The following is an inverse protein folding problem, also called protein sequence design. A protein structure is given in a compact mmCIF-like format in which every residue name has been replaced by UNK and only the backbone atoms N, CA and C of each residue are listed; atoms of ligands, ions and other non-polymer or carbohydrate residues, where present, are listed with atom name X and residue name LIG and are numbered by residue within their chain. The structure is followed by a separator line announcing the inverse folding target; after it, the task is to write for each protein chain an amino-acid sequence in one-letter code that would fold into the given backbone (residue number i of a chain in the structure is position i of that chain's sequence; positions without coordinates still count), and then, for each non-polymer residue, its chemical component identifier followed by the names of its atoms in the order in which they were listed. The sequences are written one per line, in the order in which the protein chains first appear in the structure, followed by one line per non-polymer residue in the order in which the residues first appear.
data_IF_619396407732
#
_entry.id   IF_619396407732
#
_cell.length_a   1.000
_cell.length_b   1.000
_cell.length_c   1.000
_cell.angle_alpha   90.00
_cell.angle_beta   90.00
_cell.angle_gamma   90.00
#
_symmetry.space_group_name_H-M   'P 1'
#
loop_
_entity.id
_entity.type
_entity.pdbx_description
1 polymer ?
#
# COMPACT_ATOMS: atom_id res chain seq x y z
N UNK A 1 -3.46 13.12 -6.25
CA UNK A 1 -1.94 12.77 -6.46
C UNK A 1 -1.68 13.62 -5.64
N UNK A 2 -1.87 15.17 -5.66
CA UNK A 2 -1.10 16.20 -5.08
C UNK A 2 -0.94 16.41 -3.56
N UNK A 3 -2.58 15.81 -2.86
CA UNK A 3 -2.57 15.54 -1.78
C UNK A 3 -1.81 14.73 -1.08
N UNK A 4 -1.95 13.60 -1.71
CA UNK A 4 -0.98 12.03 -1.23
C UNK A 4 0.43 12.07 -1.01
N UNK A 5 0.88 13.31 -2.05
CA UNK A 5 2.41 13.56 -2.03
C UNK A 5 2.13 14.50 -0.81
N UNK A 6 1.63 15.30 -0.56
CA UNK A 6 2.06 15.94 0.64
C UNK A 6 1.89 15.21 1.57
N UNK A 7 1.10 14.57 2.42
CA UNK A 7 0.82 13.67 3.33
C UNK A 7 2.10 12.62 3.26
N UNK A 8 2.36 12.17 2.49
CA UNK A 8 3.11 11.07 2.21
C UNK A 8 5.02 11.74 2.84
N UNK A 9 5.07 13.11 2.55
CA UNK A 9 6.38 13.92 3.08
C UNK A 9 6.06 14.44 4.34
N UNK A 10 4.28 14.58 4.73
CA UNK A 10 4.32 14.66 6.31
C UNK A 10 4.69 13.47 7.24
N UNK A 11 4.44 12.14 7.04
CA UNK A 11 3.34 11.09 7.35
C UNK A 11 5.20 10.55 7.80
N UNK A 12 6.46 10.55 6.89
CA UNK A 12 7.36 9.67 7.08
C UNK A 12 8.22 10.68 8.06
N UNK A 13 8.06 11.64 8.54
CA UNK A 13 8.60 12.38 9.29
C UNK A 13 8.09 12.81 10.94
N UNK A 14 6.57 12.27 10.50
CA UNK A 14 5.66 11.84 11.70
C UNK A 14 5.47 10.78 12.43
N UNK A 15 5.83 9.42 11.53
CA UNK A 15 5.48 8.09 12.00
C UNK A 15 6.86 7.74 12.01
N UNK A 16 7.82 8.01 10.98
CA UNK A 16 8.98 7.09 10.37
C UNK A 16 8.39 5.60 9.67
N UNK A 17 9.61 5.19 8.35
CA UNK A 17 9.06 4.54 7.57
C UNK A 17 8.01 4.47 7.06
N UNK A 18 8.61 3.87 5.49
CA UNK A 18 8.21 3.92 4.40
C UNK A 18 7.07 3.64 4.04
N UNK A 19 6.45 2.07 4.84
CA UNK A 19 5.33 1.21 4.87
C UNK A 19 4.26 2.07 4.93
N UNK A 20 4.28 2.00 6.37
CA UNK A 20 3.08 2.48 7.56
C UNK A 20 2.38 4.56 6.58
N UNK A 21 3.82 5.07 6.81
CA UNK A 21 3.47 6.14 6.53
C UNK A 21 2.98 6.75 4.84
N UNK A 22 3.13 5.41 3.89
CA UNK A 22 2.49 5.51 2.64
C UNK A 22 1.22 5.16 2.23
N UNK A 23 0.72 4.40 3.65
CA UNK A 23 -0.27 3.17 3.51
C UNK A 23 -1.28 4.67 4.29
N UNK A 24 -0.77 5.15 5.37
CA UNK A 24 -1.83 6.74 6.01
C UNK A 24 -1.87 7.62 5.05
N UNK A 25 -1.24 7.80 3.94
CA UNK A 25 -1.30 8.60 3.03
C UNK A 25 -2.18 8.97 2.06
N UNK A 26 -2.10 7.45 1.96
CA UNK A 26 -3.09 7.36 0.68
C UNK A 26 -4.72 6.86 1.14
N UNK A 27 -4.96 6.43 2.81
CA UNK A 27 -6.06 6.45 3.04
C UNK A 27 -6.22 7.73 3.42
N UNK A 28 -5.59 8.48 4.49
CA UNK A 28 -6.05 10.12 4.38
C UNK A 28 -6.55 10.71 3.02
N UNK A 29 -5.59 10.28 2.08
CA UNK A 29 -5.75 11.50 0.89
C UNK A 29 -7.09 10.78 0.25
N UNK A 30 -7.69 9.55 0.44
CA UNK A 30 -8.86 8.93 -0.06
C UNK A 30 -10.08 9.55 0.90
N UNK A 31 -9.84 9.41 1.71
CA UNK A 31 -10.54 9.80 2.78
C UNK A 31 -11.71 11.31 2.85
N UNK A 32 -10.01 12.51 2.33
CA UNK A 32 -10.26 13.87 2.21
C UNK A 32 -11.35 13.68 0.60
N UNK A 33 -11.42 13.15 -0.23
CA UNK A 33 -12.17 12.76 -1.57
C UNK A 33 -13.58 11.91 -0.90
N UNK A 34 -13.97 11.80 0.20
CA UNK A 34 -15.01 11.26 0.61
C UNK A 34 -15.12 9.46 0.45
N UNK A 35 -13.65 8.82 0.04
CA UNK A 35 -13.68 8.05 -0.02
C UNK A 35 -13.09 6.90 1.26
N UNK A 36 -14.12 6.14 1.69
CA UNK A 36 -13.43 5.49 2.86
C UNK A 36 -13.21 3.88 3.00
N UNK A 37 -11.90 4.04 2.61
CA UNK A 37 -11.40 2.72 1.89
C UNK A 37 -11.17 1.50 3.44
N UNK A 38 -11.22 2.21 4.46
CA UNK A 38 -11.08 1.10 5.71
C UNK A 38 -11.55 1.92 7.16
N UNK A 39 -12.21 1.04 7.93
CA UNK A 39 -12.69 1.82 9.12
C UNK A 39 -10.90 2.02 10.05
N UNK A 40 -11.06 3.18 11.09
CA UNK A 40 -10.14 3.39 12.20
C UNK A 40 -9.50 2.37 12.57
N UNK A 41 -10.61 1.29 13.40
CA UNK A 41 -9.88 0.21 13.60
C UNK A 41 -8.72 -0.69 12.55
N UNK A 42 -9.08 -1.28 11.73
CA UNK A 42 -8.75 -1.74 10.49
C UNK A 42 -7.43 -1.19 9.87
N UNK A 43 -7.75 0.38 10.23
CA UNK A 43 -6.51 0.83 9.45
C UNK A 43 -4.99 0.93 10.80
N UNK A 44 -5.34 1.00 11.98
CA UNK A 44 -4.53 0.91 12.94
C UNK A 44 -4.09 -0.42 13.01
N UNK A 45 -5.17 -1.50 13.33
CA UNK A 45 -4.20 -3.17 12.94
C UNK A 45 -3.44 -2.92 11.75
N UNK A 46 -3.59 -2.83 10.68
CA UNK A 46 -2.94 -2.58 9.30
C UNK A 46 -1.55 -1.49 9.35
N UNK A 47 -1.57 -0.68 10.31
CA UNK A 47 -0.53 0.22 10.56
C UNK A 47 0.17 -0.54 11.27
N UNK A 48 0.12 -1.08 12.28
CA UNK A 48 0.94 -2.20 13.41
C UNK A 48 1.74 -3.13 12.67
N UNK A 49 1.08 -3.83 11.60
CA UNK A 49 1.61 -4.40 10.57
C UNK A 49 2.43 -4.01 9.60
N UNK A 50 1.93 -2.89 9.32
CA UNK A 50 3.24 -2.32 7.70
C UNK A 50 4.46 -1.53 8.70
N UNK A 51 4.46 -1.46 9.64
CA UNK A 51 5.67 -0.80 10.95
C UNK A 51 6.82 -1.75 10.66
N UNK A 52 6.86 -3.44 10.58
CA UNK A 52 7.46 -4.39 10.62
C UNK A 52 7.77 -4.50 8.78
N UNK A 53 7.04 -4.22 7.91
CA UNK A 53 7.65 -4.10 6.24
C UNK A 53 8.35 -2.99 6.01
N UNK A 54 9.01 -1.73 7.14
CA UNK A 54 9.34 -0.58 6.29
C UNK A 54 10.94 -1.09 6.47
N UNK A 55 11.42 -0.85 5.42
CA UNK A 55 12.87 -1.03 4.59
C UNK A 55 12.83 -2.23 4.21
N UNK A 56 12.06 -2.87 3.41
CA UNK A 56 12.18 -3.91 2.67
C UNK A 56 10.94 -4.90 3.58
N UNK A 57 11.92 -5.55 4.61
CA UNK A 57 11.50 -6.51 5.51
C UNK A 57 12.07 -6.30 6.60
N UNK A 58 11.82 -5.71 7.84
CA UNK A 58 12.58 -5.03 9.12
C UNK A 58 14.20 -4.35 8.72
N UNK A 59 14.23 -3.22 7.71
CA UNK A 59 15.10 -2.69 7.75
C UNK A 59 16.23 -3.39 7.04
N UNK A 60 16.36 -4.60 6.52
CA UNK A 60 17.02 -5.31 6.03
C UNK A 60 17.79 -4.99 4.60
N UNK A 61 17.21 -3.79 3.84
CA UNK A 61 17.24 -3.63 2.33
C UNK A 61 17.07 -4.73 1.93
N UNK A 62 16.17 -5.49 1.88
CA UNK A 62 16.39 -6.79 0.90
C UNK A 62 15.09 -7.42 1.14
N UNK A 63 13.85 -7.72 0.39
CA UNK A 63 12.47 -7.88 -0.55
C UNK A 63 11.98 -6.67 -0.45
N UNK A 64 10.58 -6.62 -1.03
CA UNK A 64 9.91 -5.18 -1.70
C UNK A 64 10.10 -4.12 -0.68
N UNK A 65 10.07 -2.90 -1.88
CA UNK A 65 9.73 -1.91 -1.02
C UNK A 65 8.76 -1.35 -0.41
N UNK A 66 8.91 -1.10 0.89
CA UNK A 66 7.35 -0.93 2.13
C UNK A 66 6.76 -0.24 1.47
N UNK A 67 7.21 1.18 0.61
CA UNK A 67 6.14 1.94 -0.07
C UNK A 67 5.36 1.38 -1.11
N UNK A 68 6.18 0.28 -1.89
CA UNK A 68 5.67 0.20 -3.12
C UNK A 68 4.29 -1.18 -2.27
N UNK A 69 4.65 -1.96 -1.35
CA UNK A 69 3.88 -3.10 -0.44
C UNK A 69 3.11 -2.24 -0.16
N UNK A 70 3.11 -1.15 0.71
CA UNK A 70 1.63 -0.60 1.43
C UNK A 70 0.92 0.28 0.38
N UNK A 71 1.98 0.80 -1.29
CA UNK A 71 0.84 1.13 -2.11
C UNK A 71 -0.35 0.04 -2.54
N UNK A 72 0.26 -0.78 -2.55
CA UNK A 72 -0.18 -2.05 -3.70
C UNK A 72 -1.39 -2.81 -2.35
N UNK A 73 -1.06 -3.02 -1.53
CA UNK A 73 -1.89 -3.57 -0.28
C UNK A 73 -3.10 -2.42 -0.08
N UNK A 74 -3.19 -0.90 -0.70
CA UNK A 74 -4.42 -0.05 -0.18
C UNK A 74 -4.96 -0.34 -1.90
N UNK A 75 -4.07 -0.65 -3.18
CA UNK A 75 -4.92 -0.95 -4.40
C UNK A 75 -5.85 -2.34 -3.76
N UNK A 76 -5.27 -2.85 -3.55
CA UNK A 76 -5.80 -4.44 -3.38
C UNK A 76 -7.45 -4.83 -2.21
N UNK A 77 -7.00 -3.60 -1.53
CA UNK A 77 -8.42 -3.39 -0.44
C UNK A 77 -9.28 -2.74 -1.10
N UNK A 78 -8.98 -1.85 -2.17
CA UNK A 78 -9.50 -1.39 -3.31
C UNK A 78 -10.49 -2.27 -3.97
N UNK A 79 -10.05 -3.17 -4.38
CA UNK A 79 -10.51 -4.11 -5.48
C UNK A 79 -11.21 -5.35 -4.94
N UNK A 80 -11.22 -5.05 -3.41
CA UNK A 80 -12.61 -5.67 -2.39
C UNK A 80 -12.04 -7.50 -3.16
N UNK A 81 -11.26 -8.06 -3.21
CA UNK A 81 -10.73 -9.59 -3.74
C UNK A 81 -10.75 -10.20 -2.17
N UNK A 82 -11.11 -10.46 -0.89
CA UNK A 82 -11.19 -11.45 -0.21
C UNK A 82 -11.05 -13.23 0.18
N UNK A 83 -11.45 -13.59 1.02
CA UNK A 83 -11.28 -15.16 1.36
C UNK A 83 -12.60 -15.47 0.60
N UNK A 84 -13.44 -15.09 0.75
CA UNK A 84 -14.93 -15.56 0.32
C UNK A 84 -14.99 -15.14 -1.09
N UNK A 85 -14.73 -14.34 -1.57
CA UNK A 85 -14.61 -13.90 -3.16
C UNK A 85 -14.00 -15.50 -3.68
N UNK A 86 -12.83 -15.56 -2.94
CA UNK A 86 -11.27 -16.21 -3.49
C UNK A 86 -12.00 -17.67 -3.45
N UNK A 87 -12.97 -18.25 -2.59
CA UNK A 87 -13.39 -19.10 -2.42
C UNK A 87 -14.65 -19.94 -3.69
N UNK A 88 -15.27 -18.79 -3.86
CA UNK A 88 -16.20 -18.50 -4.58
C UNK A 88 -15.64 -19.18 -6.04
N UNK A 89 -14.70 -18.44 -6.60
CA UNK A 89 -13.79 -18.66 -7.83
C UNK A 89 -12.73 -17.65 -7.53
N UNK A 90 -11.31 -18.78 -7.91
CA UNK A 90 -9.89 -18.51 -7.64
C UNK A 90 -9.50 -17.60 -8.64
N UNK A 91 -10.24 -17.20 -9.86
CA UNK A 91 -9.76 -16.48 -10.78
C UNK A 91 -9.97 -14.88 -10.75
N UNK A 92 -11.11 -14.82 -9.52
CA UNK A 92 -10.77 -13.28 -8.82
C UNK A 92 -9.79 -12.48 -8.60
N UNK A 93 -8.88 -13.57 -7.93
CA UNK A 93 -7.41 -13.14 -7.95
C UNK A 93 -6.73 -12.31 -8.27
N UNK A 94 -6.64 -12.32 -10.09
CA UNK A 94 -6.62 -11.61 -10.72
C UNK A 94 -6.48 -10.09 -10.80
N UNK A 95 -7.87 -9.82 -10.50
CA UNK A 95 -8.62 -8.39 -10.36
C UNK A 95 -7.23 -7.47 -9.33
N UNK A 96 -7.18 -7.92 -8.65
CA UNK A 96 -6.24 -7.40 -7.77
C UNK A 96 -4.83 -7.47 -7.94
N UNK A 97 -4.46 -8.51 -8.97
CA UNK A 97 -2.98 -8.71 -9.10
C UNK A 97 -2.67 -7.67 -10.62
N UNK A 98 -3.78 -7.46 -11.06
CA UNK A 98 -4.04 -6.71 -12.40
C UNK A 98 -3.97 -5.16 -12.20
N UNK A 99 -4.58 -5.08 -11.16
CA UNK A 99 -4.40 -3.69 -10.39
C UNK A 99 -3.62 -2.75 -9.82
N UNK A 100 -2.61 -4.07 -9.44
CA UNK A 100 -1.20 -3.43 -8.44
C UNK A 100 -0.50 -3.61 -9.92
N UNK A 101 -0.81 -4.65 -10.39
CA UNK A 101 0.53 -4.12 -11.50
C UNK A 101 0.12 -3.40 -12.39
N UNK A 102 -0.38 -2.49 -13.12
CA UNK A 102 -0.60 -2.08 -14.10
C UNK A 102 -1.06 -0.52 -13.01
N UNK A 103 -1.80 -0.71 -11.96
CA UNK A 103 -1.90 0.54 -11.30
C UNK A 103 -0.64 1.53 -10.63
N UNK A 104 0.29 0.56 -10.03
CA UNK A 104 1.61 1.16 -9.28
C UNK A 104 3.09 0.15 -10.01
N UNK A 105 2.87 -0.88 -9.68
CA UNK A 105 4.09 -1.60 -9.89
C UNK A 105 5.16 -1.57 -11.07
N UNK A 106 4.43 -1.31 -12.01
CA UNK A 106 5.23 -1.69 -13.86
C UNK A 106 5.56 0.12 -13.24
N UNK A 107 5.05 1.28 -13.27
CA UNK A 107 4.89 2.22 -13.09
C UNK A 107 6.66 2.70 -12.48
N UNK A 108 6.78 1.80 -11.03
CA UNK A 108 7.31 1.95 -9.78
C UNK A 108 8.69 1.36 -10.52
N UNK A 109 8.42 0.10 -11.23
CA UNK A 109 9.88 -0.55 -11.64
C UNK A 109 10.56 0.19 -12.59
N UNK A 110 9.63 0.61 -13.81
CA UNK A 110 9.86 1.55 -14.76
C UNK A 110 10.79 2.81 -14.28
N UNK A 111 10.14 3.41 -13.04
CA UNK A 111 11.26 4.50 -12.50
C UNK A 111 12.18 4.26 -11.76
N UNK A 112 12.20 3.24 -10.63
CA UNK A 112 13.45 2.77 -9.73
C UNK A 112 14.38 1.58 -10.43
N UNK A 113 14.07 1.07 -11.44
CA UNK A 113 14.76 0.01 -11.78
C UNK A 113 14.65 -1.15 -10.97
N UNK A 114 13.33 -1.78 -10.67
CA UNK A 114 12.75 -2.61 -9.66
C UNK A 114 11.67 -2.25 -8.86
N UNK A 115 11.80 -3.32 -7.73
CA UNK A 115 10.60 -3.44 -7.15
C UNK A 115 11.11 -3.59 -5.51
N UNK A 116 12.52 -3.87 -5.32
CA UNK A 116 13.43 -4.18 -4.25
C UNK A 116 13.14 -2.91 -3.38
N UNK A 117 13.37 -3.00 -2.11
CA UNK A 117 14.19 -1.95 -1.20
C UNK A 117 15.71 -1.83 -1.55
N UNK A 118 16.06 -0.08 -1.71
CA UNK A 118 17.36 0.02 -1.83
C UNK A 118 17.75 1.39 -1.33
#
# INVERSE_FOLDING_TARGET
MRKTRELGIKYVKTYVGCAQSTFAAVVDALRSEGVNLVTPEVEEEIHKGLVGLSGGVGNLSVGNCGALTAASLAISLASNIGRMKNKQDKENRWISYFNVAEGVAKKFMRKYGGLTCR
#
